data_IF_208831405379
#
_entry.id   IF_208831405379
#
_cell.length_a   1.000
_cell.length_b   1.000
_cell.length_c   1.000
_cell.angle_alpha   90.00
_cell.angle_beta   90.00
_cell.angle_gamma   90.00
#
_symmetry.space_group_name_H-M   'P 1'
#
loop_
_entity.id
_entity.type
_entity.pdbx_description
1 polymer ?
#
# COMPACT_ATOMS: atom_id res chain seq x y z
N UNK A 1 -22.96 -2.94 -3.94
CA UNK A 1 -22.25 -3.16 -3.03
C UNK A 1 -22.72 -4.48 -3.09
N UNK A 2 -21.23 -5.56 -3.42
CA UNK A 2 -21.89 -7.19 -3.25
C UNK A 2 -21.80 -7.47 -2.11
N UNK A 3 -23.10 -7.87 -1.74
CA UNK A 3 -23.33 -8.22 -0.85
C UNK A 3 -23.42 -9.57 -0.23
N UNK A 4 -21.78 -10.30 0.22
CA UNK A 4 -22.06 -11.74 0.54
C UNK A 4 -23.90 -12.03 1.79
N UNK A 5 -24.35 -13.09 1.53
CA UNK A 5 -25.58 -13.42 1.36
C UNK A 5 -24.82 -13.84 2.98
N UNK A 6 -23.93 -14.08 3.78
CA UNK A 6 -23.79 -14.25 5.41
C UNK A 6 -24.73 -13.72 6.35
N UNK A 7 -25.05 -13.55 7.06
CA UNK A 7 -25.64 -12.94 8.07
C UNK A 7 -24.95 -12.21 8.69
N UNK A 8 -25.42 -11.21 9.21
CA UNK A 8 -24.91 -9.80 9.63
C UNK A 8 -23.49 -9.99 11.01
N UNK A 9 -24.05 -10.72 11.50
CA UNK A 9 -23.59 -11.50 12.56
C UNK A 9 -22.20 -12.09 12.26
N UNK A 10 -22.23 -12.90 11.33
CA UNK A 10 -20.73 -13.60 10.43
C UNK A 10 -20.29 -12.52 10.10
N UNK A 11 -20.61 -11.36 9.42
CA UNK A 11 -19.75 -10.24 8.58
C UNK A 11 -18.70 -9.52 9.87
N UNK A 12 -19.68 -9.24 11.08
CA UNK A 12 -19.09 -8.63 12.29
C UNK A 12 -18.19 -9.23 13.17
N UNK A 13 -18.37 -10.87 13.31
CA UNK A 13 -17.53 -12.10 13.75
C UNK A 13 -16.31 -11.74 13.15
N UNK A 14 -16.64 -11.84 11.62
CA UNK A 14 -15.39 -12.00 10.77
C UNK A 14 -14.28 -11.00 10.39
N UNK A 15 -15.02 -9.64 10.56
CA UNK A 15 -14.50 -8.57 10.44
C UNK A 15 -13.68 -8.16 12.07
N UNK A 16 -14.06 -8.43 13.20
CA UNK A 16 -13.27 -8.09 14.26
C UNK A 16 -12.36 -9.83 14.31
N UNK A 17 -12.51 -10.54 13.71
CA UNK A 17 -11.52 -11.58 14.04
C UNK A 17 -10.57 -11.38 12.84
N UNK A 18 -10.95 -11.12 12.04
CA UNK A 18 -9.93 -10.91 11.04
C UNK A 18 -8.95 -9.22 11.34
N UNK A 19 -9.77 -8.33 12.55
CA UNK A 19 -8.97 -6.80 12.69
C UNK A 19 -7.83 -7.32 13.89
N UNK A 20 -8.85 -7.92 15.05
CA UNK A 20 -7.72 -8.17 16.12
C UNK A 20 -7.84 -9.51 16.46
N UNK A 21 -8.43 -10.58 16.25
CA UNK A 21 -7.88 -12.42 16.36
C UNK A 21 -6.89 -12.99 15.89
N UNK A 22 -7.36 -13.07 14.51
CA UNK A 22 -6.28 -13.58 13.59
C UNK A 22 -4.87 -13.52 13.59
N UNK A 23 -4.63 -11.90 13.56
CA UNK A 23 -3.23 -11.78 13.37
C UNK A 23 -1.91 -11.86 14.60
N UNK A 24 -2.95 -11.50 15.94
CA UNK A 24 -2.73 -11.72 17.07
C UNK A 24 -2.19 -12.91 17.36
N UNK A 25 -3.50 -13.82 17.10
CA UNK A 25 -3.33 -15.19 17.43
C UNK A 25 -2.40 -16.37 16.80
N UNK A 26 -2.23 -15.71 15.10
CA UNK A 26 -1.21 -16.09 14.75
C UNK A 26 -0.07 -15.35 14.92
N UNK A 27 -0.19 -14.49 15.23
CA UNK A 27 1.82 -13.99 15.78
C UNK A 27 2.47 -14.70 17.23
N UNK A 28 1.33 -15.13 17.51
CA UNK A 28 1.61 -15.96 19.11
C UNK A 28 2.04 -17.40 19.02
N UNK A 29 1.18 -17.70 18.52
CA UNK A 29 0.77 -19.06 18.02
C UNK A 29 2.94 -18.94 16.91
N UNK A 30 2.91 -18.56 16.12
CA UNK A 30 4.29 -18.28 15.67
C UNK A 30 5.52 -18.29 16.51
N UNK A 31 5.02 -17.67 17.43
CA UNK A 31 6.47 -17.91 19.18
C UNK A 31 6.23 -18.56 19.56
N UNK A 32 5.20 -19.36 19.52
CA UNK A 32 5.09 -20.77 20.26
C UNK A 32 5.60 -21.75 19.62
N UNK A 33 5.36 -22.29 18.44
CA UNK A 33 6.07 -23.26 17.84
C UNK A 33 7.44 -22.85 17.50
N UNK A 34 7.52 -21.52 17.03
CA UNK A 34 8.88 -21.21 16.30
C UNK A 34 9.90 -21.02 17.35
N UNK A 35 9.64 -20.72 18.56
CA UNK A 35 10.34 -19.57 19.68
C UNK A 35 10.32 -18.31 19.45
N UNK A 36 11.41 -17.68 20.56
CA UNK A 36 11.87 -16.77 20.15
C UNK A 36 13.29 -16.28 19.38
N UNK A 37 14.07 -17.21 18.85
CA UNK A 37 14.90 -17.23 17.90
C UNK A 37 14.67 -17.42 16.71
N UNK A 38 13.44 -18.60 16.74
CA UNK A 38 12.74 -18.72 15.13
C UNK A 38 12.02 -17.46 14.55
N UNK A 39 11.12 -16.76 15.70
CA UNK A 39 10.39 -15.65 15.28
C UNK A 39 11.28 -14.56 14.64
N UNK A 40 12.40 -14.16 15.42
CA UNK A 40 13.49 -13.19 14.78
C UNK A 40 14.30 -13.80 13.73
N UNK A 41 14.38 -14.90 13.14
CA UNK A 41 14.37 -15.88 12.27
C UNK A 41 13.38 -15.56 10.85
N UNK A 42 12.37 -15.45 10.89
CA UNK A 42 10.93 -15.18 10.08
C UNK A 42 11.18 -14.04 9.89
N UNK A 43 11.17 -13.27 11.08
CA UNK A 43 10.72 -11.48 10.59
C UNK A 43 12.67 -11.20 9.91
N UNK A 44 13.26 -11.78 10.01
CA UNK A 44 14.85 -11.82 9.57
C UNK A 44 14.48 -11.80 8.08
N UNK A 45 14.24 -13.28 7.69
CA UNK A 45 13.54 -13.53 6.39
C UNK A 45 12.63 -12.48 5.42
N UNK A 46 11.58 -12.27 6.53
CA UNK A 46 10.63 -11.05 5.43
C UNK A 46 11.15 -9.82 5.57
N UNK A 47 11.71 -9.22 5.92
CA UNK A 47 12.71 -8.37 5.85
C UNK A 47 13.71 -8.50 5.13
N UNK A 48 14.48 -9.16 4.74
CA UNK A 48 15.62 -9.93 3.37
C UNK A 48 14.93 -9.62 2.17
N UNK A 49 13.58 -10.27 2.49
CA UNK A 49 12.70 -10.74 1.17
C UNK A 49 12.35 -9.16 0.58
N UNK A 50 11.99 -8.42 1.60
CA UNK A 50 11.34 -7.02 1.20
C UNK A 50 12.36 -6.13 1.17
N UNK A 51 13.73 -6.03 1.64
CA UNK A 51 15.01 -5.28 0.87
C UNK A 51 15.36 -6.01 -0.26
N UNK A 52 14.94 -7.50 -0.69
CA UNK A 52 15.24 -8.17 -1.83
C UNK A 52 14.20 -7.20 -3.00
N UNK A 53 13.19 -6.89 -2.72
CA UNK A 53 12.00 -6.00 -3.52
C UNK A 53 12.30 -4.85 -3.44
N UNK A 54 13.39 -3.71 -2.54
CA UNK A 54 13.17 -2.80 -2.38
C UNK A 54 13.84 -2.61 -3.78
N UNK A 55 13.26 -1.31 -4.39
CA UNK A 55 13.88 -1.13 -5.76
C UNK A 55 14.70 0.13 -5.45
N UNK A 56 15.44 -0.03 -7.06
CA UNK A 56 17.16 0.58 -7.09
C UNK A 56 17.09 1.71 -6.84
N UNK A 57 17.96 2.34 -5.95
CA UNK A 57 17.98 3.86 -5.51
C UNK A 57 17.95 5.15 -6.51
N UNK A 58 18.63 5.19 -7.27
CA UNK A 58 18.82 6.15 -8.29
C UNK A 58 17.47 6.01 -9.52
N UNK A 59 16.39 6.17 -9.68
CA UNK A 59 15.43 6.31 -11.08
C UNK A 59 15.70 7.57 -11.96
N UNK A 60 15.46 7.22 -13.10
CA UNK A 60 15.69 8.46 -14.23
C UNK A 60 14.56 9.29 -13.91
N UNK A 61 14.51 10.69 -14.68
CA UNK A 61 13.25 11.37 -13.98
C UNK A 61 12.54 11.13 -14.55
N UNK A 62 12.36 10.36 -16.01
CA UNK A 62 11.07 9.78 -16.86
C UNK A 62 10.43 8.72 -15.69
N UNK A 63 11.09 8.22 -15.45
CA UNK A 63 10.66 6.85 -14.58
C UNK A 63 9.51 7.36 -13.09
N UNK A 64 10.37 8.73 -12.75
CA UNK A 64 9.95 9.37 -11.57
C UNK A 64 8.39 9.84 -11.90
N UNK A 65 8.57 10.72 -12.76
CA UNK A 65 7.54 11.62 -13.39
C UNK A 65 6.38 10.15 -13.71
N UNK A 66 6.63 9.21 -14.42
CA UNK A 66 5.47 8.15 -14.89
C UNK A 66 5.11 7.34 -13.81
N UNK A 67 6.15 7.38 -13.01
CA UNK A 67 5.63 6.85 -11.36
C UNK A 67 4.46 7.82 -10.42
N UNK A 68 4.97 9.28 -10.69
CA UNK A 68 4.52 9.67 -9.87
C UNK A 68 2.69 9.93 -9.94
N UNK A 69 2.61 10.40 -11.38
CA UNK A 69 1.52 10.22 -12.38
C UNK A 69 0.65 8.82 -11.95
N UNK A 70 1.55 7.77 -12.03
CA UNK A 70 0.61 6.07 -11.52
C UNK A 70 0.46 6.08 -10.35
N UNK A 71 1.22 6.96 -9.25
CA UNK A 71 0.70 7.43 -8.16
C UNK A 71 -0.80 7.99 -7.20
N UNK A 72 -0.25 9.12 -8.18
CA UNK A 72 -1.71 10.46 -7.92
C UNK A 72 -3.00 9.69 -8.70
N UNK A 73 -2.69 9.16 -9.84
CA UNK A 73 -4.03 9.08 -10.64
C UNK A 73 -5.02 8.14 -9.86
N UNK A 74 -4.79 7.15 -9.18
CA UNK A 74 -5.40 6.41 -8.19
C UNK A 74 -6.06 6.90 -7.29
N UNK A 75 -4.99 7.62 -6.42
CA UNK A 75 -5.32 8.56 -5.28
C UNK A 75 -6.59 9.37 -5.44
N UNK A 76 -6.32 10.04 -6.55
CA UNK A 76 -7.38 11.03 -7.00
C UNK A 76 -8.70 10.59 -7.52
N UNK A 77 -8.60 9.57 -8.15
CA UNK A 77 -9.69 8.78 -8.69
C UNK A 77 -10.15 8.30 -7.28
N UNK A 78 -10.02 6.95 -6.64
CA UNK A 78 -10.50 6.96 -5.73
C UNK A 78 -11.20 7.99 -4.76
N UNK A 79 -10.66 9.17 -4.59
CA UNK A 79 -11.62 10.12 -3.71
C UNK A 79 -12.17 10.55 -4.63
N UNK A 80 -12.47 11.71 -5.93
CA UNK A 80 -13.54 11.88 -6.86
C UNK A 80 -14.36 10.89 -6.21
N UNK A 81 -14.71 9.45 -6.98
CA UNK A 81 -15.38 8.54 -7.13
C UNK A 81 -16.24 8.74 -5.51
N UNK A 82 -15.87 9.51 -4.17
CA UNK A 82 -16.87 9.43 -3.34
C UNK A 82 -17.53 10.76 -3.67
N UNK A 83 -17.58 11.64 -4.29
CA UNK A 83 -18.14 12.90 -4.55
C UNK A 83 -19.10 12.65 -5.25
N UNK A 84 -19.02 11.61 -6.74
CA UNK A 84 -19.63 11.94 -7.56
C UNK A 84 -19.69 10.34 -8.69
N UNK A 85 -20.10 9.44 -7.53
CA UNK A 85 -20.15 7.78 -8.01
C UNK A 85 -20.96 7.71 -9.43
N UNK A 86 -21.90 8.14 -9.87
CA UNK A 86 -22.34 8.38 -11.26
C UNK A 86 -22.21 8.44 -12.08
N UNK A 87 -21.06 9.49 -12.54
CA UNK A 87 -20.35 10.15 -13.23
C UNK A 87 -19.45 9.03 -14.72
N UNK A 88 -19.35 7.92 -13.80
CA UNK A 88 -18.63 6.81 -14.59
C UNK A 88 -19.63 5.45 -14.86
N UNK A 89 -20.51 5.40 -15.70
CA UNK A 89 -21.23 4.21 -15.79
C UNK A 89 -20.67 2.47 -15.86
N UNK A 90 -19.02 2.83 -16.25
CA UNK A 90 -18.35 1.39 -16.19
C UNK A 90 -17.99 0.80 -14.40
N UNK A 91 -18.16 1.94 -13.50
CA UNK A 91 -17.54 2.04 -12.07
C UNK A 91 -18.82 1.49 -11.41
N UNK A 92 -19.81 1.67 -12.21
CA UNK A 92 -21.42 0.72 -11.64
C UNK A 92 -21.20 -0.52 -11.53
N UNK A 93 -20.75 -1.18 -13.33
CA UNK A 93 -20.78 -2.42 -13.69
C UNK A 93 -19.78 -3.54 -13.18
N UNK A 94 -18.55 -2.70 -13.23
CA UNK A 94 -17.83 -3.71 -12.59
C UNK A 94 -16.59 -3.08 -11.43
N UNK A 95 -17.55 -2.88 -10.24
CA UNK A 95 -16.54 -1.81 -9.08
C UNK A 95 -15.47 -2.86 -8.47
N UNK A 96 -15.46 -4.22 -8.07
CA UNK A 96 -14.39 -4.82 -7.80
C UNK A 96 -13.01 -4.32 -8.82
N UNK A 97 -13.59 -4.90 -10.07
CA UNK A 97 -12.30 -4.77 -11.03
C UNK A 97 -11.14 -3.49 -11.18
N UNK A 98 -12.71 -2.21 -11.17
CA UNK A 98 -11.45 -0.92 -11.26
C UNK A 98 -11.35 -0.87 -9.65
N UNK A 99 -11.62 -1.37 -8.42
CA UNK A 99 -11.16 -1.09 -6.92
C UNK A 99 -9.50 -1.84 -7.45
N UNK A 100 -9.62 -3.22 -7.60
CA UNK A 100 -8.53 -4.14 -7.53
C UNK A 100 -7.24 -3.46 -8.70
N UNK A 101 -8.05 -2.82 -10.07
CA UNK A 101 -6.94 -2.45 -10.45
C UNK A 101 -6.35 -1.06 -10.43
N UNK A 102 -6.83 -0.41 -9.39
CA UNK A 102 -6.50 0.83 -8.74
C UNK A 102 -5.32 0.12 -7.80
N UNK A 103 -5.66 -0.37 -7.16
CA UNK A 103 -4.68 -0.87 -5.82
C UNK A 103 -3.49 -1.02 -6.27
N UNK A 104 -3.56 -2.74 -7.62
CA UNK A 104 -2.18 -2.94 -8.25
C UNK A 104 -1.27 -1.77 -8.90
N UNK A 105 -2.09 -0.86 -9.12
CA UNK A 105 -1.60 0.37 -10.12
C UNK A 105 -0.93 1.44 -9.16
N UNK A 106 -1.40 1.60 -7.99
CA UNK A 106 -0.87 2.21 -6.77
C UNK A 106 0.87 0.82 -5.94
N UNK A 107 0.18 0.28 -5.57
CA UNK A 107 1.19 -0.65 -5.61
C UNK A 107 2.28 -0.66 -6.44
N UNK A 108 1.92 -1.06 -7.66
CA UNK A 108 2.96 -1.23 -8.92
C UNK A 108 3.89 0.16 -8.93
N UNK A 109 2.94 1.23 -8.67
CA UNK A 109 3.79 3.24 -8.93
C UNK A 109 5.04 3.00 -7.52
N UNK A 110 4.56 2.49 -6.25
CA UNK A 110 5.55 2.02 -5.09
C UNK A 110 6.93 2.15 -5.49
N UNK A 111 6.96 0.25 -6.51
CA UNK A 111 8.24 0.36 -7.29
C UNK A 111 8.38 1.04 -7.76
N UNK A 112 7.90 1.40 -8.97
CA UNK A 112 8.20 2.49 -10.43
C UNK A 112 8.78 4.01 -10.08
N UNK A 113 8.54 4.44 -8.38
CA UNK A 113 9.42 5.53 -8.55
C UNK A 113 10.28 5.26 -7.40
N UNK A 114 11.01 4.16 -6.66
CA UNK A 114 12.02 3.72 -6.36
C UNK A 114 12.41 4.58 -4.97
N UNK A 115 13.55 4.32 -4.25
CA UNK A 115 14.10 4.49 -3.11
C UNK A 115 13.86 5.96 -2.80
N UNK A 116 14.68 6.77 -3.49
CA UNK A 116 14.09 8.72 -2.98
C UNK A 116 13.17 8.86 -3.36
N UNK A 117 12.03 8.14 -3.49
CA UNK A 117 11.08 8.52 -3.25
C UNK A 117 9.98 8.30 -1.77
N UNK A 118 10.55 7.36 -1.13
CA UNK A 118 9.98 6.65 -0.11
C UNK A 118 10.84 7.71 0.94
N UNK A 119 12.24 8.05 0.62
CA UNK A 119 12.79 8.99 1.53
C UNK A 119 12.36 10.52 1.62
N UNK A 120 11.42 10.42 0.34
CA UNK A 120 10.74 11.88 0.23
C UNK A 120 9.54 11.73 1.57
N UNK A 121 9.06 10.50 1.07
CA UNK A 121 7.66 10.42 2.34
C UNK A 121 7.98 10.26 3.47
N UNK A 122 9.18 9.64 3.81
CA UNK A 122 9.75 9.72 5.14
C UNK A 122 10.00 10.56 5.87
N UNK A 123 10.84 11.93 4.98
CA UNK A 123 10.99 13.19 5.04
C UNK A 123 9.83 13.86 6.03
N UNK A 124 8.29 14.01 4.86
CA UNK A 124 7.35 14.26 5.10
C UNK A 124 6.68 14.20 7.05
N UNK A 125 7.03 12.85 7.33
CA UNK A 125 6.69 12.71 8.54
C UNK A 125 8.23 12.75 9.97
N UNK A 126 9.23 13.58 9.12
CA UNK A 126 9.87 14.14 10.04
C UNK A 126 10.02 15.99 10.16
N UNK A 127 9.53 15.96 11.45
CA UNK A 127 9.39 17.92 11.47
C UNK A 127 10.45 18.26 11.56
N UNK A 128 11.78 17.85 11.34
CA UNK A 128 13.02 18.68 11.29
C UNK A 128 13.43 18.57 9.67
N UNK A 129 12.56 17.89 8.81
CA UNK A 129 12.92 17.64 7.23
C UNK A 129 12.89 18.86 6.14
N UNK A 130 13.87 19.51 5.79
CA UNK A 130 13.93 20.62 4.51
C UNK A 130 13.96 20.38 3.47
N UNK A 131 12.84 20.10 2.42
CA UNK A 131 13.26 20.07 0.88
C UNK A 131 14.23 21.06 0.45
N UNK A 132 15.38 20.16 -0.64
CA UNK A 132 16.26 20.83 -1.12
C UNK A 132 16.00 21.25 -2.04
N UNK A 133 15.62 22.11 -2.93
CA UNK A 133 15.39 22.41 -4.19
C UNK A 133 16.55 22.74 -5.03
N UNK A 134 17.06 21.82 -6.61
CA UNK A 134 18.54 22.30 -6.94
C UNK A 134 18.37 23.84 -7.21
N UNK A 135 19.47 24.49 -7.37
CA UNK A 135 19.61 25.90 -7.82
C UNK A 135 19.24 25.97 -8.94
N UNK A 136 17.91 26.59 -9.79
CA UNK A 136 17.79 27.05 -11.06
C UNK A 136 18.94 27.44 -11.81
N UNK A 137 19.12 26.14 -12.85
CA UNK A 137 20.28 26.94 -13.75
C UNK A 137 19.71 28.12 -14.56
N UNK A 138 20.17 29.23 -14.13
CA UNK A 138 19.61 30.06 -15.16
C UNK A 138 20.23 30.22 -16.73
#
# INVERSE_FOLDING_TARGET
>A
MVGSDLSSGWKTTLSGLLLLGIPELFTLAAVAILGKPGFAYLKAFLFGLLRRLAPPDAVSLTRYRAGLVMFLVPILFAWITIYVPNLIPGLVTHPIAFAVTGDLMLVASLFVLGGDFWDKIRALFVHGARAHFPDAVA
#
